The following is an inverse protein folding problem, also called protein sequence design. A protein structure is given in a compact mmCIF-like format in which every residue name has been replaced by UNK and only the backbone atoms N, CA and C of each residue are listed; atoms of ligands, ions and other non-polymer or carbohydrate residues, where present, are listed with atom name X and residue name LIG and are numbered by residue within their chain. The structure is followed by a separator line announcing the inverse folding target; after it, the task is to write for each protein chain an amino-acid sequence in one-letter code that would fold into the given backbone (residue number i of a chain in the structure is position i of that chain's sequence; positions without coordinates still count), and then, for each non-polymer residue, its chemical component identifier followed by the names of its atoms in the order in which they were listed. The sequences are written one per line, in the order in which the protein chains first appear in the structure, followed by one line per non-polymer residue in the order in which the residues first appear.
data_IF_670865608122
#
_entry.id   IF_670865608122
#
_cell.length_a   1.000
_cell.length_b   1.000
_cell.length_c   1.000
_cell.angle_alpha   90.00
_cell.angle_beta   90.00
_cell.angle_gamma   90.00
#
_symmetry.space_group_name_H-M   'P 1'
#
loop_
_entity.id
_entity.type
_entity.pdbx_description
1 polymer ?
#
# COMPACT_ATOMS: atom_id res chain seq x y z
N UNK A 1 -3.52 28.38 39.56
CA UNK A 1 -3.49 27.77 38.61
C UNK A 1 -1.69 27.25 38.06
N UNK A 2 -0.55 27.68 38.08
CA UNK A 2 0.85 27.82 37.86
C UNK A 2 1.22 26.46 38.32
N UNK A 3 0.74 25.74 39.84
CA UNK A 3 1.28 24.57 40.80
C UNK A 3 0.51 23.47 39.57
N UNK A 4 -0.40 23.36 39.22
CA UNK A 4 -0.62 22.19 38.16
C UNK A 4 0.24 22.13 37.43
N UNK A 5 1.02 23.07 36.28
CA UNK A 5 2.02 22.62 34.85
C UNK A 5 3.11 22.39 35.78
N UNK A 6 3.76 22.57 36.86
CA UNK A 6 5.10 21.95 37.57
C UNK A 6 4.81 20.62 37.77
N UNK A 7 3.86 20.15 38.02
CA UNK A 7 3.47 18.36 38.72
C UNK A 7 3.29 17.79 37.20
N UNK A 8 3.08 17.96 36.60
CA UNK A 8 2.84 17.60 34.65
C UNK A 8 4.43 17.51 34.27
N UNK A 9 5.67 18.68 34.21
CA UNK A 9 6.55 18.65 34.15
C UNK A 9 7.59 17.43 34.36
N UNK A 10 7.50 17.24 36.04
CA UNK A 10 8.23 16.62 36.96
C UNK A 10 7.76 14.96 36.79
N UNK A 11 6.14 14.83 36.27
CA UNK A 11 5.93 13.22 36.22
C UNK A 11 6.64 12.92 35.08
N UNK A 12 6.48 13.57 33.72
CA UNK A 12 7.16 13.54 32.64
C UNK A 12 8.29 13.30 32.75
N UNK A 13 9.50 13.80 33.09
CA UNK A 13 10.87 13.62 33.55
C UNK A 13 10.83 12.13 34.23
N UNK A 14 9.95 11.89 35.35
CA UNK A 14 10.08 10.47 35.75
C UNK A 14 9.82 8.83 34.86
N UNK A 15 9.25 9.39 33.78
CA UNK A 15 9.63 8.45 32.63
C UNK A 15 11.11 7.67 32.49
N UNK A 16 11.07 6.54 32.48
CA UNK A 16 12.24 5.96 32.13
C UNK A 16 12.60 6.29 30.79
N UNK A 17 13.67 6.77 30.39
CA UNK A 17 14.59 6.95 28.95
C UNK A 17 14.19 5.59 27.83
N UNK A 18 14.08 4.00 28.88
CA UNK A 18 13.81 3.22 28.13
C UNK A 18 12.17 3.14 27.51
N UNK A 19 11.53 3.85 28.17
CA UNK A 19 10.09 3.72 28.19
C UNK A 19 9.74 4.63 26.77
N UNK A 20 10.43 6.16 27.35
CA UNK A 20 10.43 6.58 26.20
C UNK A 20 10.75 6.09 24.12
N UNK A 21 12.24 5.35 24.64
CA UNK A 21 12.29 4.74 23.73
C UNK A 21 11.70 3.97 22.74
N UNK A 22 11.07 2.86 23.80
CA UNK A 22 9.72 1.88 24.06
C UNK A 22 8.56 2.61 22.92
N UNK A 23 8.61 3.69 23.52
CA UNK A 23 7.48 4.62 22.60
C UNK A 23 7.56 5.14 21.11
N UNK A 24 8.58 5.16 21.19
CA UNK A 24 9.51 5.83 19.80
C UNK A 24 9.43 4.90 18.97
N UNK A 25 10.02 3.46 19.08
CA UNK A 25 9.17 2.40 19.52
C UNK A 25 8.46 1.87 18.39
N UNK A 26 7.21 1.96 19.04
CA UNK A 26 5.94 1.66 18.72
C UNK A 26 5.70 2.74 17.86
N UNK A 27 6.03 4.05 17.83
CA UNK A 27 5.44 4.91 16.61
C UNK A 27 6.30 4.70 14.83
N UNK A 28 7.81 3.50 15.54
CA UNK A 28 8.44 3.10 14.41
C UNK A 28 7.94 2.61 13.21
N UNK A 29 6.71 2.23 13.26
CA UNK A 29 6.12 1.99 11.95
C UNK A 29 5.03 3.08 11.72
N UNK A 30 6.04 3.82 10.73
CA UNK A 30 5.60 5.36 10.04
C UNK A 30 4.59 5.04 9.21
N UNK A 31 3.73 5.86 9.57
CA UNK A 31 2.30 5.96 8.93
C UNK A 31 2.24 6.10 7.39
N UNK A 32 3.54 6.53 6.52
CA UNK A 32 3.77 6.42 5.16
C UNK A 32 4.06 4.65 4.79
N UNK A 33 4.98 3.82 5.91
CA UNK A 33 5.41 2.84 5.72
C UNK A 33 4.35 1.33 5.85
N UNK A 34 3.27 2.16 6.51
CA UNK A 34 2.08 1.36 7.08
C UNK A 34 1.49 1.27 5.57
N UNK A 35 1.01 2.33 4.96
CA UNK A 35 0.40 2.58 4.02
C UNK A 35 0.82 1.59 2.38
N UNK A 36 2.04 1.97 2.59
CA UNK A 36 2.92 1.58 1.58
C UNK A 36 2.53 -0.36 1.61
N UNK A 37 2.83 -0.84 2.69
CA UNK A 37 2.56 -2.13 2.91
C UNK A 37 1.00 -2.93 2.71
N UNK A 38 0.49 -2.39 3.09
CA UNK A 38 -1.25 -2.34 3.19
C UNK A 38 -1.49 -2.13 1.24
N UNK A 39 -1.09 -1.21 1.07
CA UNK A 39 -1.05 -1.04 -0.58
C UNK A 39 -0.81 -2.00 -1.33
N UNK A 40 0.58 -2.86 -0.96
CA UNK A 40 1.51 -3.65 -1.58
C UNK A 40 0.41 -4.85 -1.44
N UNK A 41 0.35 -5.48 -0.37
CA UNK A 41 -0.19 -6.45 0.00
C UNK A 41 -1.69 -6.42 -0.72
N UNK A 42 -2.65 -5.12 -0.45
CA UNK A 42 -3.66 -5.17 -1.44
C UNK A 42 -3.98 -5.35 -3.04
N UNK A 43 -3.00 -5.06 -3.40
CA UNK A 43 -2.71 -4.79 -4.88
C UNK A 43 -2.21 -6.44 -5.53
N UNK A 44 -1.70 -7.63 -4.39
CA UNK A 44 -1.57 -8.84 -4.81
C UNK A 44 -2.39 -9.53 -5.23
N UNK A 45 -3.91 -8.89 -4.08
CA UNK A 45 -5.03 -9.74 -3.97
C UNK A 45 -5.90 -8.86 -5.12
N UNK A 46 -5.67 -7.63 -6.04
CA UNK A 46 -5.82 -6.78 -7.08
C UNK A 46 -5.37 -7.67 -8.05
N UNK A 47 -4.61 -7.87 -8.40
CA UNK A 47 -3.94 -8.74 -9.67
C UNK A 47 -4.71 -10.24 -9.48
N UNK A 48 -4.88 -10.77 -8.76
CA UNK A 48 -5.33 -11.84 -8.53
C UNK A 48 -6.74 -12.20 -9.09
N UNK A 49 -7.34 -11.18 -8.84
CA UNK A 49 -8.54 -10.90 -9.23
C UNK A 49 -9.15 -10.63 -10.69
N UNK A 50 -8.42 -9.64 -11.01
CA UNK A 50 -8.52 -9.60 -12.29
C UNK A 50 -7.76 -10.39 -13.26
N UNK A 51 -6.36 -11.15 -13.48
CA UNK A 51 -6.08 -11.89 -13.99
C UNK A 51 -5.49 -13.35 -13.58
N UNK A 52 -5.66 -13.29 -12.23
CA UNK A 52 -5.52 -14.89 -12.13
C UNK A 52 -6.87 -16.33 -12.16
N UNK A 53 -7.87 -15.29 -12.85
CA UNK A 53 -9.12 -16.30 -13.63
C UNK A 53 -8.38 -16.99 -14.88
N UNK A 54 -7.55 -15.99 -15.72
CA UNK A 54 -7.11 -16.47 -16.88
C UNK A 54 -6.41 -17.58 -16.80
N UNK A 55 -6.01 -17.85 -15.91
CA UNK A 55 -4.44 -19.41 -15.81
C UNK A 55 -5.38 -20.31 -15.69
N UNK A 56 -6.36 -20.05 -14.42
CA UNK A 56 -6.73 -21.11 -13.62
C UNK A 56 -8.32 -21.29 -14.22
N UNK A 57 -9.24 -20.86 -14.69
CA UNK A 57 -10.21 -20.65 -14.60
C UNK A 57 -10.94 -20.43 -16.52
N UNK A 58 -9.93 -20.12 -17.20
CA UNK A 58 -10.21 -20.26 -18.61
C UNK A 58 -11.64 -20.92 -19.17
N UNK A 59 -11.42 -22.19 -18.94
CA UNK A 59 -12.22 -23.16 -19.48
C UNK A 59 -13.89 -23.03 -18.40
N UNK A 60 -13.94 -22.25 -17.64
CA UNK A 60 -15.06 -22.27 -17.04
C UNK A 60 -15.98 -21.39 -17.42
N UNK A 61 -17.45 -21.35 -16.91
CA UNK A 61 -18.13 -19.96 -17.07
C UNK A 61 -18.06 -18.83 -16.47
N UNK A 62 -18.18 -18.00 -17.35
CA UNK A 62 -17.60 -16.08 -17.03
C UNK A 62 -18.05 -16.28 -15.23
N UNK A 63 -19.29 -16.48 -15.02
CA UNK A 63 -20.15 -15.82 -13.82
C UNK A 63 -19.47 -16.53 -12.59
N UNK A 64 -18.69 -17.70 -12.90
CA UNK A 64 -17.85 -18.59 -11.51
C UNK A 64 -16.32 -17.79 -11.30
N UNK A 65 -16.00 -17.08 -12.56
CA UNK A 65 -14.83 -16.57 -12.85
C UNK A 65 -15.29 -15.17 -11.70
N UNK A 66 -15.70 -14.46 -12.08
CA UNK A 66 -16.75 -13.34 -12.01
C UNK A 66 -16.94 -13.42 -10.70
N UNK A 67 -17.67 -14.65 -9.69
CA UNK A 67 -17.62 -14.62 -8.13
C UNK A 67 -16.64 -15.15 -7.60
N UNK A 68 -15.67 -15.42 -7.80
CA UNK A 68 -14.18 -15.80 -7.29
C UNK A 68 -13.61 -14.79 -7.29
N UNK A 69 -13.60 -13.68 -8.14
CA UNK A 69 -12.84 -12.52 -8.31
C UNK A 69 -13.41 -11.40 -7.24
N UNK A 70 -14.72 -11.44 -7.29
CA UNK A 70 -15.41 -10.56 -6.15
C UNK A 70 -14.96 -11.03 -4.64
N UNK A 71 -14.72 -12.17 -4.58
CA UNK A 71 -14.91 -12.92 -3.41
C UNK A 71 -13.49 -12.66 -2.83
N UNK A 72 -12.50 -12.41 -3.77
CA UNK A 72 -10.47 -11.87 -3.96
C UNK A 72 -11.10 -10.61 -3.90
N UNK A 73 -11.46 -10.01 -4.56
CA UNK A 73 -11.61 -8.39 -4.22
C UNK A 73 -12.11 -7.92 -2.82
N UNK A 74 -12.74 -8.72 -2.29
CA UNK A 74 -13.18 -8.46 -0.62
C UNK A 74 -12.32 -8.57 0.14
N UNK A 75 -11.69 -9.18 0.28
CA UNK A 75 -10.19 -9.34 0.64
C UNK A 75 -8.83 -7.32 0.36
N UNK A 76 -8.85 -7.69 -0.91
CA UNK A 76 -8.31 -6.26 -0.92
C UNK A 76 -8.93 -5.39 -0.64
N UNK A 77 -10.31 -4.94 -0.49
CA UNK A 77 -10.97 -3.65 0.14
C UNK A 77 -10.96 -3.92 1.72
N UNK A 78 -10.59 -4.45 2.19
CA UNK A 78 -10.08 -4.92 3.79
C UNK A 78 -8.73 -4.57 4.11
N UNK A 79 -8.00 -3.90 3.18
CA UNK A 79 -6.54 -3.75 3.00
C UNK A 79 -6.63 -2.00 2.74
N UNK A 80 -6.97 -2.09 1.65
CA UNK A 80 -7.00 -1.03 0.59
C UNK A 80 -7.30 0.10 1.42
N UNK A 81 -8.49 -0.03 1.85
CA UNK A 81 -9.80 1.29 2.29
C UNK A 81 -9.26 2.03 3.99
N UNK A 82 -7.93 0.89 4.81
CA UNK A 82 -7.45 1.33 5.81
C UNK A 82 -6.20 1.90 5.98
N UNK A 83 -5.35 1.12 3.92
CA UNK A 83 -4.28 1.69 3.97
C UNK A 83 -4.63 3.49 3.55
N UNK A 84 -5.55 3.59 2.85
CA UNK A 84 -6.06 5.08 2.10
C UNK A 84 -5.85 6.09 3.29
N UNK A 85 -7.21 5.61 3.77
CA UNK A 85 -7.49 6.28 5.53
C UNK A 85 -6.28 6.91 6.16
N UNK A 86 -5.08 6.12 6.32
CA UNK A 86 -4.30 6.18 7.18
C UNK A 86 -3.33 6.80 6.28
N UNK A 87 -2.62 6.61 5.06
CA UNK A 87 -1.94 7.41 3.95
C UNK A 87 -2.51 9.04 4.12
N UNK A 88 -3.56 9.24 4.03
CA UNK A 88 -4.45 10.60 3.71
C UNK A 88 -4.00 11.66 4.74
N UNK A 89 -3.38 11.03 5.43
CA UNK A 89 -2.94 12.06 6.99
C UNK A 89 -1.47 12.43 6.45
N UNK A 90 -0.91 12.20 5.41
CA UNK A 90 0.37 12.47 5.25
C UNK A 90 0.37 13.16 3.53
N UNK A 91 -0.39 12.19 2.59
CA UNK A 91 -0.82 12.51 1.43
C UNK A 91 -1.55 12.73 0.76
N UNK A 92 -1.44 13.49 -0.32
CA UNK A 92 -2.70 14.51 -0.91
C UNK A 92 -3.41 12.82 -1.95
N UNK A 93 -4.19 13.34 -2.03
CA UNK A 93 -5.53 12.07 -2.71
C UNK A 93 -4.65 11.62 -4.41
N UNK A 94 -3.81 12.79 -5.00
CA UNK A 94 -3.18 12.36 -5.87
C UNK A 94 -1.68 11.74 -6.11
N UNK A 95 -1.19 12.02 -4.53
CA UNK A 95 0.02 11.48 -4.42
C UNK A 95 -0.36 10.31 -4.32
N UNK A 96 -1.41 9.79 -3.27
CA UNK A 96 -1.89 8.01 -2.59
C UNK A 96 -2.04 7.57 -4.20
N UNK A 97 -2.70 7.98 -5.25
CA UNK A 97 -3.20 7.36 -6.54
C UNK A 97 -1.27 7.01 -7.29
N UNK A 98 -0.53 8.07 -7.28
CA UNK A 98 0.52 7.48 -8.22
C UNK A 98 1.08 6.67 -7.32
N UNK A 99 0.94 6.39 -6.16
CA UNK A 99 1.88 5.43 -5.07
C UNK A 99 0.88 4.03 -5.51
N UNK A 100 -0.11 3.98 -5.28
CA UNK A 100 -1.09 3.09 -5.99
C UNK A 100 0.02 2.80 -7.30
N UNK A 101 -0.65 3.21 -8.29
CA UNK A 101 -0.43 3.21 -9.95
C UNK A 101 1.41 2.37 -9.82
N UNK A 102 2.45 2.76 -9.10
CA UNK A 102 3.79 2.39 -9.22
C UNK A 102 4.00 1.25 -8.84
N UNK A 103 2.80 0.94 -7.40
CA UNK A 103 2.58 -0.50 -6.89
C UNK A 103 2.39 -1.25 -7.79
N UNK A 104 1.35 -0.94 -8.34
CA UNK A 104 0.23 -1.79 -9.14
C UNK A 104 1.08 -2.55 -10.56
N UNK A 105 1.80 -1.55 -11.36
CA UNK A 105 2.89 -1.98 -12.02
C UNK A 105 4.18 -3.11 -11.87
N UNK A 106 4.83 -2.79 -10.60
CA UNK A 106 5.68 -3.27 -10.00
C UNK A 106 4.98 -4.94 -9.93
N UNK A 107 4.30 -5.19 -8.76
CA UNK A 107 3.06 -6.31 -8.47
C UNK A 107 2.41 -6.80 -9.69
N UNK A 108 2.48 -6.18 -10.74
CA UNK A 108 2.03 -7.11 -12.09
C UNK A 108 3.08 -7.47 -12.87
N UNK A 109 4.17 -6.58 -12.79
CA UNK A 109 5.66 -7.21 -13.08
C UNK A 109 6.00 -8.75 -13.03
N UNK A 110 5.94 -8.76 -11.74
CA UNK A 110 6.23 -10.01 -10.61
C UNK A 110 5.13 -10.98 -11.09
N UNK A 111 3.85 -10.58 -11.16
CA UNK A 111 2.78 -11.59 -11.45
C UNK A 111 3.02 -11.86 -12.73
N UNK A 112 3.00 -11.27 -13.78
CA UNK A 112 3.06 -11.29 -15.59
C UNK A 112 4.77 -12.34 -15.14
N UNK A 113 5.49 -12.12 -15.07
CA UNK A 113 6.37 -12.86 -14.97
C UNK A 113 6.83 -14.16 -14.30
N UNK A 114 6.68 -14.48 -13.43
CA UNK A 114 6.43 -15.68 -12.61
C UNK A 114 4.80 -16.45 -12.46
N UNK A 115 4.00 -15.91 -12.44
CA UNK A 115 2.45 -16.24 -12.31
C UNK A 115 2.19 -17.00 -13.96
N UNK A 116 2.04 -15.79 -14.67
CA UNK A 116 1.72 -15.98 -15.94
C UNK A 116 2.79 -16.57 -16.72
N UNK A 117 3.91 -16.60 -16.41
CA UNK A 117 5.05 -16.72 -17.69
C UNK A 117 5.01 -15.77 -18.68
N UNK A 118 5.15 -14.80 -18.87
CA UNK A 118 5.15 -13.71 -19.81
C UNK A 118 5.99 -12.74 -19.83
N UNK A 119 7.13 -12.63 -20.96
CA UNK A 119 8.53 -12.14 -20.46
C UNK A 119 7.46 -10.50 -20.59
N UNK A 120 8.23 -9.66 -19.49
CA UNK A 120 7.86 -8.15 -19.97
C UNK A 120 8.72 -7.46 -20.79
N UNK A 121 7.98 -6.71 -22.23
CA UNK A 121 8.90 -6.10 -23.02
C UNK A 121 9.86 -4.96 -22.47
N UNK A 122 10.20 -4.46 -23.88
CA UNK A 122 10.68 -2.80 -23.51
C UNK A 122 9.93 -1.98 -23.21
N UNK A 123 8.52 -2.02 -23.95
CA UNK A 123 7.56 -1.45 -23.93
C UNK A 123 7.11 -0.65 -22.39
N UNK A 124 7.04 -2.27 -21.08
CA UNK A 124 6.20 -1.82 -20.08
C UNK A 124 7.74 -1.14 -19.13
N UNK A 125 8.67 -1.10 -19.58
CA UNK A 125 10.50 -0.71 -18.80
C UNK A 125 10.19 0.57 -19.18
N UNK A 126 9.69 1.25 -20.27
CA UNK A 126 9.57 2.52 -20.74
C UNK A 126 8.42 2.79 -19.89
N UNK A 127 6.82 2.36 -19.95
CA UNK A 127 5.85 2.56 -18.84
C UNK A 127 6.19 3.26 -17.52
N UNK A 128 6.83 2.03 -17.12
CA UNK A 128 7.72 2.14 -15.96
C UNK A 128 8.04 3.32 -15.18
N UNK A 129 9.27 3.57 -16.53
CA UNK A 129 9.90 5.06 -16.77
C UNK A 129 9.02 6.39 -16.69
N UNK A 130 8.34 6.32 -17.54
CA UNK A 130 6.97 7.45 -17.69
C UNK A 130 6.56 7.11 -16.22
N UNK A 131 5.98 6.39 -15.49
CA UNK A 131 5.66 7.00 -14.21
C UNK A 131 5.95 7.10 -13.27
N UNK A 132 7.49 6.96 -13.41
CA UNK A 132 8.60 8.12 -12.49
C UNK A 132 8.61 9.28 -12.66
N UNK A 133 8.37 9.50 -13.90
CA UNK A 133 7.86 11.05 -14.42
C UNK A 133 6.99 11.69 -13.65
N UNK A 134 5.95 10.87 -13.95
CA UNK A 134 4.64 10.91 -12.87
C UNK A 134 4.59 11.02 -11.49
N UNK A 135 5.64 10.52 -10.98
CA UNK A 135 5.96 10.56 -9.79
C UNK A 135 6.46 11.83 -9.05
N UNK A 136 7.76 12.21 -9.77
CA UNK A 136 8.15 13.30 -9.90
C UNK A 136 7.45 14.90 -10.00
N UNK A 137 6.19 14.91 -10.98
CA UNK A 137 5.56 15.86 -11.11
C UNK A 137 4.48 16.25 -9.71
N UNK A 138 3.62 15.01 -9.55
CA UNK A 138 2.97 14.72 -8.15
C UNK A 138 3.46 15.07 -7.08
N UNK A 139 4.52 14.67 -7.26
CA UNK A 139 5.55 15.12 -5.56
C UNK A 139 6.96 16.22 -5.82
N UNK A 140 6.29 16.68 -6.72
CA UNK A 140 7.24 18.13 -6.91
C UNK A 140 7.34 19.40 -5.73
N UNK A 141 6.19 19.06 -5.25
CA UNK A 141 5.29 20.31 -4.00
C UNK A 141 6.92 21.81 -3.91
#
# INVERSE_FOLDING_TARGET
MLLKSITLLTLIQSIPWSVLLMTNIIMIFNTTMKTILLLIASNFFMTFAWYGHLKTLNNKPVYLAILVSWSIAFFEYLLQVPANRIGYRQFDLAQLKIIQEIITMCVFACFAYYYMNKPLGLNFLCAGLCMIGAAYFVFKN
#
